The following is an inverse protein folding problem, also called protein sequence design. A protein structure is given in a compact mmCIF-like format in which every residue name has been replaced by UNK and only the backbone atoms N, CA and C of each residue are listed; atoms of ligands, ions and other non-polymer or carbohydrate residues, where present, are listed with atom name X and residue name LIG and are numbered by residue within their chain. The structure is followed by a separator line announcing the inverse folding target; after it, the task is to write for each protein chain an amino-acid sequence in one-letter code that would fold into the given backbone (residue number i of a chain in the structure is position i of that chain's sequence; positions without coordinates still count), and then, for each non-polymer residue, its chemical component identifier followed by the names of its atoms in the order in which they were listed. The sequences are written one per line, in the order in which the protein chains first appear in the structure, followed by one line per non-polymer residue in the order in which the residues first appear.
data_IF_602672643618
#
_entry.id   IF_602672643618
#
_cell.length_a   1.000
_cell.length_b   1.000
_cell.length_c   1.000
_cell.angle_alpha   90.00
_cell.angle_beta   90.00
_cell.angle_gamma   90.00
#
_symmetry.space_group_name_H-M   'P 1'
#
loop_
_entity.id
_entity.type
_entity.pdbx_description
1 polymer ?
#
# COMPACT_ATOMS: atom_id res chain seq x y z
N UNK A 1 -3.15 -1.65 -5.97
CA UNK A 1 -4.27 -2.16 -6.08
C UNK A 1 -5.25 -2.18 -4.77
N UNK A 2 -4.71 -1.98 -3.48
CA UNK A 2 -5.31 -1.54 -2.27
C UNK A 2 -6.24 -0.73 -2.55
N UNK A 3 -6.81 0.44 -3.01
CA UNK A 3 -8.58 1.10 -3.18
C UNK A 3 -9.52 0.21 -3.78
N UNK A 4 -8.96 -0.73 -5.12
CA UNK A 4 -9.91 -1.67 -5.18
C UNK A 4 -10.47 -2.66 -4.20
N UNK A 5 -9.26 -3.36 -3.67
CA UNK A 5 -9.15 -3.98 -2.12
C UNK A 5 -10.17 -3.80 -1.14
N UNK A 6 -10.00 -2.35 -1.09
CA UNK A 6 -11.06 -1.71 -0.04
C UNK A 6 -12.46 -1.53 -0.74
N UNK A 7 -12.11 -1.27 -2.01
CA UNK A 7 -14.07 -1.41 -2.60
C UNK A 7 -14.96 -2.45 -2.51
N UNK A 8 -13.73 -3.89 -2.62
CA UNK A 8 -14.45 -5.45 -2.87
C UNK A 8 -14.74 -5.80 -1.46
N UNK A 9 -14.08 -4.82 -0.22
CA UNK A 9 -14.60 -5.26 0.93
C UNK A 9 -16.14 -4.48 1.69
N UNK A 10 -16.73 -3.85 0.11
CA UNK A 10 -17.81 -3.70 1.01
C UNK A 10 -17.98 -2.68 1.98
N UNK A 11 -19.94 -2.86 2.44
CA UNK A 11 -19.89 -1.61 3.65
C UNK A 11 -19.63 -2.63 4.58
N UNK A 12 -19.19 -2.13 5.82
CA UNK A 12 -19.49 -2.84 7.03
C UNK A 12 -20.60 -2.27 7.92
N UNK A 13 -21.01 -2.91 9.03
CA UNK A 13 -21.44 -2.26 9.94
C UNK A 13 -20.56 -2.39 11.32
N UNK A 14 -20.56 -0.72 11.34
CA UNK A 14 -19.34 -0.81 12.77
C UNK A 14 -19.96 0.00 14.01
N UNK A 15 -21.18 0.20 13.88
CA UNK A 15 -22.27 0.58 15.14
C UNK A 15 -23.48 -0.10 15.17
N UNK A 16 -24.85 -0.35 16.20
CA UNK A 16 -25.23 -0.66 16.29
C UNK A 16 -26.96 0.13 15.72
N UNK A 17 -26.09 1.91 15.76
CA UNK A 17 -26.99 2.73 15.20
C UNK A 17 -27.03 3.52 13.75
N UNK A 18 -25.66 2.71 12.80
CA UNK A 18 -25.46 3.07 12.06
C UNK A 18 -24.74 4.42 11.82
N UNK A 19 -24.26 4.87 12.89
CA UNK A 19 -24.05 6.00 13.32
C UNK A 19 -25.26 7.13 12.99
N UNK A 20 -26.06 6.70 13.27
CA UNK A 20 -27.29 7.56 14.06
C UNK A 20 -27.09 8.95 15.29
N UNK A 21 -26.12 7.94 16.57
CA UNK A 21 -26.09 8.58 17.67
C UNK A 21 -24.41 9.33 17.17
N UNK A 22 -24.10 9.97 16.37
CA UNK A 22 -23.28 10.93 15.73
C UNK A 22 -24.27 12.41 15.09
N UNK A 23 -25.44 12.26 15.20
CA UNK A 23 -26.59 13.42 15.12
C UNK A 23 -26.88 13.75 16.28
N UNK A 24 -26.75 13.10 16.93
CA UNK A 24 -27.72 13.47 18.41
C UNK A 24 -26.75 14.68 18.66
N UNK A 25 -27.12 16.15 19.92
CA UNK A 25 -26.83 17.16 19.91
C UNK A 25 -25.90 17.94 18.85
N UNK A 26 -25.89 17.78 17.69
CA UNK A 26 -24.81 17.81 16.98
C UNK A 26 -24.88 19.63 16.50
N UNK A 27 -26.43 20.40 16.79
CA UNK A 27 -26.75 21.42 16.75
C UNK A 27 -26.56 22.22 15.29
N UNK A 28 -26.69 21.30 14.47
CA UNK A 28 -26.10 21.48 12.72
C UNK A 28 -24.64 22.13 12.74
N UNK A 29 -24.11 21.59 14.09
CA UNK A 29 -22.84 22.16 13.48
C UNK A 29 -21.77 20.56 13.00
N UNK A 30 -21.00 20.83 12.17
CA UNK A 30 -20.25 19.73 11.08
C UNK A 30 -19.09 19.49 11.97
N UNK A 31 -19.00 19.41 13.42
CA UNK A 31 -17.60 19.09 14.21
C UNK A 31 -17.49 17.49 14.41
N UNK A 32 -17.79 16.55 13.11
CA UNK A 32 -17.57 15.16 13.15
C UNK A 32 -16.27 14.85 13.49
N UNK A 33 -15.16 15.47 12.42
CA UNK A 33 -13.82 15.50 12.56
C UNK A 33 -13.50 15.23 14.87
N UNK A 34 -14.20 15.99 14.98
CA UNK A 34 -13.45 15.99 16.46
C UNK A 34 -14.24 14.89 16.92
N UNK A 35 -14.91 14.12 17.12
CA UNK A 35 -15.25 12.91 17.36
C UNK A 35 -14.24 11.93 17.73
N UNK A 36 -14.61 11.30 19.04
CA UNK A 36 -13.52 9.87 19.23
C UNK A 36 -13.92 8.70 18.02
N UNK A 37 -15.19 8.53 18.14
CA UNK A 37 -15.70 7.83 16.82
C UNK A 37 -15.41 7.44 15.84
N UNK A 38 -14.97 9.09 15.12
CA UNK A 38 -14.35 9.08 13.36
C UNK A 38 -13.19 8.88 13.20
N UNK A 39 -12.24 9.17 14.22
CA UNK A 39 -10.79 8.70 14.58
C UNK A 39 -10.91 7.38 14.35
N UNK A 40 -11.82 6.38 15.64
CA UNK A 40 -11.74 4.83 15.30
C UNK A 40 -12.12 4.62 14.29
N UNK A 41 -13.04 4.94 13.76
CA UNK A 41 -13.54 4.58 12.28
C UNK A 41 -13.06 4.41 11.00
N UNK A 42 -11.53 6.13 10.84
CA UNK A 42 -10.96 6.41 9.95
C UNK A 42 -10.14 5.39 9.38
N UNK A 43 -9.44 4.66 10.83
CA UNK A 43 -8.44 3.59 10.33
C UNK A 43 -8.69 2.18 9.60
N UNK A 44 -10.20 2.21 10.08
CA UNK A 44 -10.99 0.72 9.38
C UNK A 44 -11.88 1.07 7.76
N UNK A 45 -12.22 2.34 7.64
CA UNK A 45 -13.15 2.68 6.48
C UNK A 45 -12.64 3.60 5.61
N UNK A 46 -11.56 3.83 5.99
CA UNK A 46 -10.04 4.82 5.20
C UNK A 46 -9.38 4.24 4.22
N UNK A 47 -9.13 3.86 3.07
CA UNK A 47 -8.17 3.63 2.40
C UNK A 47 -7.02 4.48 2.16
N UNK A 48 -5.91 4.73 2.90
CA UNK A 48 -5.18 5.72 2.61
C UNK A 48 -4.08 5.40 1.43
N UNK A 49 -4.21 5.79 -0.07
CA UNK A 49 -3.44 5.52 -0.64
C UNK A 49 -1.64 5.47 -0.23
N UNK A 50 -0.65 5.21 -1.15
CA UNK A 50 0.62 5.81 -1.45
C UNK A 50 0.26 6.92 -1.65
N UNK A 51 1.71 7.27 -1.26
CA UNK A 51 2.57 8.64 -1.94
C UNK A 51 1.99 8.95 -3.53
N UNK A 52 2.10 7.59 -4.46
CA UNK A 52 1.60 8.13 -5.85
C UNK A 52 0.59 9.15 -5.93
N UNK A 53 -1.06 8.52 -5.37
CA UNK A 53 -1.74 9.40 -5.36
C UNK A 53 -1.92 10.48 -4.42
N UNK A 54 -1.90 11.76 -5.23
CA UNK A 54 -1.73 13.08 -4.26
C UNK A 54 -2.72 13.04 -3.90
N UNK A 55 -2.88 13.52 -3.01
CA UNK A 55 -4.25 14.01 -2.17
C UNK A 55 -3.95 15.72 -1.23
N UNK A 56 -2.76 16.47 -1.77
CA UNK A 56 -2.96 17.69 -1.02
C UNK A 56 -3.84 19.05 -2.04
N UNK A 57 -3.46 19.84 -1.28
CA UNK A 57 -4.05 21.19 -2.05
C UNK A 57 -3.07 21.56 -3.16
N UNK A 58 -3.97 22.28 -4.34
CA UNK A 58 -3.60 22.29 -5.48
C UNK A 58 -2.12 23.27 -5.21
N UNK A 59 -2.23 24.11 -4.51
CA UNK A 59 -1.26 25.14 -4.19
C UNK A 59 -0.18 24.11 -3.06
N UNK A 60 -0.27 23.27 -2.37
CA UNK A 60 0.85 21.95 -1.94
C UNK A 60 1.17 21.62 -2.81
N UNK A 61 0.56 20.86 -3.77
CA UNK A 61 1.19 20.34 -5.06
C UNK A 61 2.21 21.27 -5.92
N UNK A 62 1.76 22.35 -6.20
CA UNK A 62 2.45 23.35 -6.74
C UNK A 62 4.18 23.86 -6.34
N UNK A 63 3.90 23.67 -5.04
CA UNK A 63 5.11 23.99 -3.89
C UNK A 63 5.66 22.99 -4.17
N UNK A 64 5.85 21.61 -4.33
CA UNK A 64 6.35 20.37 -4.46
C UNK A 64 6.69 20.15 -5.66
N UNK A 65 6.90 21.17 -6.75
CA UNK A 65 7.01 21.09 -8.11
C UNK A 65 6.41 20.39 -9.18
N UNK A 66 4.83 20.11 -8.79
CA UNK A 66 3.82 19.82 -9.59
C UNK A 66 3.84 18.42 -10.45
N UNK A 67 4.58 17.61 -9.60
CA UNK A 67 4.67 16.35 -10.06
C UNK A 67 3.40 15.74 -10.49
N UNK A 68 3.32 14.63 -11.59
CA UNK A 68 2.40 13.58 -12.00
C UNK A 68 2.65 12.54 -11.31
N UNK A 69 1.72 11.59 -11.65
CA UNK A 69 1.23 10.69 -10.47
C UNK A 69 2.71 9.52 -11.30
N UNK A 70 2.98 9.64 -11.91
CA UNK A 70 4.49 8.02 -13.23
C UNK A 70 5.63 9.02 -12.54
N UNK A 71 5.60 10.33 -12.04
CA UNK A 71 7.28 10.89 -11.72
C UNK A 71 7.28 10.34 -10.41
N UNK A 72 5.79 10.65 -9.40
CA UNK A 72 6.05 9.88 -7.81
C UNK A 72 6.05 8.53 -8.10
N UNK A 73 5.94 7.92 -8.66
CA UNK A 73 5.73 6.34 -9.03
C UNK A 73 6.81 5.89 -9.13
N UNK A 74 7.77 6.28 -10.01
CA UNK A 74 9.30 6.63 -10.04
C UNK A 74 9.74 6.60 -9.10
N UNK A 75 9.98 7.39 -8.27
CA UNK A 75 10.84 7.38 -7.18
C UNK A 75 10.40 6.65 -5.89
N UNK A 76 9.19 6.70 -5.93
CA UNK A 76 8.29 5.19 -4.43
C UNK A 76 9.13 3.86 -5.35
N UNK A 77 9.30 3.82 -6.34
CA UNK A 77 9.92 2.66 -6.78
C UNK A 77 11.86 2.38 -6.45
N UNK A 78 11.78 3.71 -6.96
CA UNK A 78 13.29 3.59 -6.46
C UNK A 78 13.49 3.16 -4.82
N UNK A 79 12.79 3.83 -4.18
CA UNK A 79 12.61 4.65 -2.02
C UNK A 79 12.38 2.53 -1.64
N UNK A 80 11.54 2.12 -2.24
CA UNK A 80 11.43 0.59 -1.86
C UNK A 80 12.14 0.01 -2.32
N UNK A 81 12.91 -0.18 -3.57
CA UNK A 81 14.04 -1.54 -3.94
C UNK A 81 15.02 -0.94 -3.02
N UNK A 82 15.41 0.54 -3.02
CA UNK A 82 16.33 0.66 -1.40
C UNK A 82 16.07 -0.23 -0.49
N UNK A 83 14.91 0.25 0.06
CA UNK A 83 14.68 0.04 1.36
C UNK A 83 14.44 -1.79 1.57
N UNK A 84 14.39 -2.31 0.24
CA UNK A 84 13.84 -3.90 0.28
C UNK A 84 14.85 -4.29 0.93
N UNK A 85 14.26 -5.57 2.39
CA UNK A 85 15.35 -6.64 2.14
C UNK A 85 14.43 -8.36 2.30
N UNK A 86 15.57 -9.06 1.57
CA UNK A 86 14.53 -10.18 1.16
C UNK A 86 14.21 -11.02 2.65
N UNK A 87 13.00 -11.60 2.51
CA UNK A 87 13.05 -12.22 3.92
C UNK A 87 13.73 -13.63 4.09
N UNK A 88 14.04 -13.57 5.13
CA UNK A 88 14.70 -14.95 5.24
C UNK A 88 14.47 -16.54 4.71
N UNK A 89 14.89 -17.03 4.13
CA UNK A 89 14.89 -18.80 3.87
C UNK A 89 15.84 -19.66 4.50
N UNK A 90 15.06 -20.91 4.74
CA UNK A 90 16.53 -21.65 4.86
C UNK A 90 17.82 -22.05 4.13
N UNK A 91 18.79 -21.68 4.53
CA UNK A 91 19.83 -22.04 3.79
C UNK A 91 19.89 -23.41 2.80
N UNK A 92 19.69 -24.39 3.45
CA UNK A 92 19.16 -25.64 2.73
C UNK A 92 18.53 -25.66 1.62
N UNK A 93 17.34 -25.01 1.88
CA UNK A 93 16.03 -24.85 0.77
C UNK A 93 16.29 -23.92 -0.20
N UNK A 94 17.72 -22.70 -0.20
CA UNK A 94 17.72 -22.11 -1.45
C UNK A 94 18.90 -22.83 -1.95
N UNK A 95 19.43 -23.51 -1.16
CA UNK A 95 20.40 -24.02 -2.32
C UNK A 95 19.92 -25.36 -2.51
N UNK A 96 19.09 -26.18 -2.39
CA UNK A 96 18.34 -27.25 -2.95
C UNK A 96 17.75 -26.21 -4.20
N UNK A 97 16.87 -25.35 -4.42
CA UNK A 97 16.23 -24.29 -5.30
C UNK A 97 17.33 -24.02 -6.39
N UNK A 98 18.74 -23.79 -5.90
CA UNK A 98 19.67 -23.23 -6.82
C UNK A 98 20.02 -24.69 -7.94
N UNK A 99 20.19 -25.77 -7.08
CA UNK A 99 20.69 -26.77 -7.56
C UNK A 99 19.80 -27.49 -8.81
N UNK A 100 18.70 -27.05 -8.36
CA UNK A 100 17.22 -27.72 -9.26
C UNK A 100 17.54 -26.87 -10.52
N UNK A 101 17.46 -25.64 -10.56
CA UNK A 101 18.07 -24.37 -11.48
C UNK A 101 19.01 -24.32 -12.37
N UNK A 102 19.88 -24.74 -11.69
CA UNK A 102 21.27 -25.06 -12.28
C UNK A 102 21.11 -26.57 -12.94
N UNK A 103 20.30 -27.25 -12.96
CA UNK A 103 20.11 -28.55 -13.39
C UNK A 103 19.42 -28.54 -14.43
N UNK A 104 17.97 -27.66 -14.60
CA UNK A 104 17.26 -27.46 -15.25
C UNK A 104 17.75 -26.84 -17.02
N UNK A 105 18.96 -25.18 -16.37
CA UNK A 105 19.46 -24.55 -17.31
C UNK A 105 20.48 -25.66 -18.04
N UNK A 106 21.29 -26.42 -17.49
CA UNK A 106 22.27 -27.70 -18.09
C UNK A 106 21.52 -28.43 -19.42
N UNK A 107 20.27 -28.55 -18.92
CA UNK A 107 19.19 -29.64 -19.40
C UNK A 107 18.42 -28.50 -20.90
N UNK A 108 18.17 -27.27 -20.71
CA UNK A 108 18.14 -26.09 -21.73
C UNK A 108 19.40 -25.25 -22.14
N UNK A 109 20.20 -26.08 -22.22
CA UNK A 109 21.86 -25.56 -23.48
C UNK A 109 22.08 -24.12 -22.23
N UNK A 110 22.21 -23.96 -21.15
CA UNK A 110 23.18 -22.99 -20.48
C UNK A 110 23.93 -23.57 -19.31
N UNK A 111 25.13 -23.27 -19.56
CA UNK A 111 26.27 -24.17 -18.97
C UNK A 111 26.25 -23.51 -17.14
N UNK A 112 25.62 -22.18 -16.99
CA UNK A 112 25.67 -21.54 -15.48
C UNK A 112 24.97 -20.44 -15.88
N UNK A 113 24.40 -19.96 -14.49
CA UNK A 113 23.31 -19.46 -14.57
C UNK A 113 24.03 -17.98 -14.59
N UNK A 114 22.97 -16.68 -14.99
CA UNK A 114 23.39 -15.65 -15.56
C UNK A 114 24.01 -14.76 -13.79
N UNK A 115 25.04 -14.31 -13.83
CA UNK A 115 24.85 -13.52 -12.44
C UNK A 115 23.82 -12.55 -11.57
N UNK A 116 23.46 -12.53 -10.11
CA UNK A 116 22.41 -11.61 -10.06
C UNK A 116 23.46 -9.91 -9.62
N UNK A 117 22.72 -9.10 -10.40
CA UNK A 117 23.07 -7.55 -10.09
C UNK A 117 22.80 -7.04 -8.64
#
# INVERSE_FOLDING_TARGET
IGMIKRLLGGMKVHTETLAMAMFEGINFKGDFLKQKITRELFAKEQYLPSPVIDRASVRGWQAEGGSDAFSRAKVRTKELLAAYKRPEMEPAKAQALQSLVESLARGAGMDTLPELE
#
